data_IF_893730599375
#
_entry.id   IF_893730599375
#
_cell.length_a   1.000
_cell.length_b   1.000
_cell.length_c   1.000
_cell.angle_alpha   90.00
_cell.angle_beta   90.00
_cell.angle_gamma   90.00
#
_symmetry.space_group_name_H-M   'P 1'
#
loop_
_entity.id
_entity.type
_entity.pdbx_description
1 polymer ?
#
# COMPACT_ATOMS: atom_id res chain seq x y z
N UNK A 1 20.19 28.32 -13.50
CA UNK A 1 20.11 27.58 -14.30
C UNK A 1 19.44 26.25 -14.41
N UNK A 2 19.44 25.84 -13.18
CA UNK A 2 19.00 23.99 -13.00
C UNK A 2 17.78 24.63 -12.39
N UNK A 3 17.26 25.26 -12.00
CA UNK A 3 15.84 25.29 -11.83
C UNK A 3 14.75 25.96 -13.52
N UNK A 4 15.75 26.64 -14.05
CA UNK A 4 14.70 26.73 -15.36
C UNK A 4 14.53 25.43 -16.53
N UNK A 5 15.49 24.31 -16.38
CA UNK A 5 15.71 23.00 -17.14
C UNK A 5 14.67 22.27 -16.42
N UNK A 6 14.63 22.53 -15.12
CA UNK A 6 13.95 21.47 -14.04
C UNK A 6 12.42 21.61 -14.38
N UNK A 7 11.98 22.99 -14.25
CA UNK A 7 10.54 23.75 -14.81
C UNK A 7 10.38 22.97 -15.77
N UNK A 8 11.43 23.38 -17.13
CA UNK A 8 10.90 22.48 -18.38
C UNK A 8 10.54 21.42 -18.80
N UNK A 9 11.44 20.36 -17.78
CA UNK A 9 10.91 19.19 -17.59
C UNK A 9 9.87 19.14 -16.93
N UNK A 10 9.35 19.29 -15.87
CA UNK A 10 8.31 19.24 -15.14
C UNK A 10 6.76 19.89 -16.25
N UNK A 11 7.30 20.89 -16.71
CA UNK A 11 5.95 21.34 -18.27
C UNK A 11 6.09 20.10 -18.95
N UNK A 12 6.52 19.07 -19.59
CA UNK A 12 6.79 18.53 -20.40
C UNK A 12 5.95 17.15 -19.96
N UNK A 13 6.34 16.79 -18.46
CA UNK A 13 5.53 15.75 -17.74
C UNK A 13 3.95 16.46 -17.54
N UNK A 14 3.80 17.48 -17.31
CA UNK A 14 2.57 18.11 -17.33
C UNK A 14 1.45 17.88 -18.65
N UNK A 15 2.34 18.44 -19.60
CA UNK A 15 1.73 18.49 -21.42
C UNK A 15 2.15 17.06 -21.98
N UNK A 16 2.93 16.29 -21.75
CA UNK A 16 3.13 14.43 -22.44
C UNK A 16 1.59 14.17 -21.63
N UNK A 17 1.47 13.81 -20.44
CA UNK A 17 0.05 13.97 -19.49
C UNK A 17 -1.12 14.38 -20.25
N UNK A 18 -1.27 15.44 -20.66
CA UNK A 18 -2.56 16.19 -21.80
C UNK A 18 -2.74 15.51 -22.95
N UNK A 19 -1.55 14.71 -23.84
CA UNK A 19 -1.77 14.25 -25.21
C UNK A 19 -2.46 12.89 -24.97
N UNK A 20 -2.25 12.23 -24.34
CA UNK A 20 -2.94 10.71 -23.72
C UNK A 20 -4.50 10.87 -22.69
N UNK A 21 -4.93 12.08 -22.10
CA UNK A 21 -5.69 11.66 -20.86
C UNK A 21 -6.85 12.71 -21.87
N UNK A 22 -6.98 12.31 -22.98
CA UNK A 22 -8.69 13.53 -23.49
C UNK A 22 -9.59 12.79 -22.58
N UNK A 23 -10.37 14.71 -21.87
CA UNK A 23 -11.33 14.95 -21.34
C UNK A 23 -12.43 13.96 -20.90
N UNK A 24 -11.59 13.26 -19.62
CA UNK A 24 -12.85 12.44 -19.05
C UNK A 24 -14.17 13.54 -18.35
N UNK A 25 -15.15 13.39 -19.14
CA UNK A 25 -16.42 14.12 -18.78
C UNK A 25 -17.55 13.29 -17.76
N UNK A 26 -17.13 12.39 -17.88
CA UNK A 26 -18.35 11.54 -16.92
C UNK A 26 -17.36 10.00 -16.24
N UNK A 27 -17.75 10.31 -15.09
CA UNK A 27 -16.67 9.13 -14.53
C UNK A 27 -17.37 7.71 -14.36
N UNK A 28 -19.15 7.59 -14.16
CA UNK A 28 -19.96 6.34 -14.46
C UNK A 28 -19.63 6.02 -15.82
N UNK A 29 -18.89 6.55 -17.31
CA UNK A 29 -18.89 6.03 -18.05
C UNK A 29 -17.35 5.95 -18.68
N UNK A 30 -16.32 6.25 -17.85
CA UNK A 30 -14.85 6.30 -17.92
C UNK A 30 -14.59 4.62 -16.68
N UNK A 31 -15.55 4.79 -15.79
CA UNK A 31 -15.25 3.03 -15.13
C UNK A 31 -15.43 1.85 -15.79
N UNK A 32 -16.14 2.01 -16.66
CA UNK A 32 -16.84 0.64 -17.22
C UNK A 32 -16.10 0.66 -18.30
N UNK A 33 -15.10 1.02 -19.12
CA UNK A 33 -14.17 0.73 -19.80
C UNK A 33 -12.55 0.64 -19.51
N UNK A 34 -12.29 1.12 -18.03
CA UNK A 34 -11.32 1.66 -17.37
C UNK A 34 -10.02 0.71 -16.60
N UNK A 35 -10.61 -0.74 -16.08
CA UNK A 35 -9.60 -1.16 -15.39
C UNK A 35 -8.39 -1.44 -16.25
N UNK A 36 -8.47 -1.40 -17.43
CA UNK A 36 -6.84 -2.16 -18.21
C UNK A 36 -6.65 -1.62 -19.71
N UNK A 37 -7.38 -1.67 -20.23
CA UNK A 37 -7.85 -0.80 -21.73
C UNK A 37 -7.16 0.67 -21.77
N UNK A 38 -7.14 1.61 -20.67
CA UNK A 38 -6.87 3.09 -20.40
C UNK A 38 -5.23 2.91 -19.35
N UNK A 39 -5.21 1.62 -18.75
CA UNK A 39 -3.77 2.01 -17.99
C UNK A 39 -3.18 1.61 -19.04
N UNK A 40 -3.43 0.46 -20.09
CA UNK A 40 -2.30 0.20 -21.17
C UNK A 40 -2.30 1.35 -22.17
N UNK A 41 -3.60 2.21 -22.43
CA UNK A 41 -3.65 3.67 -23.46
C UNK A 41 -2.90 4.38 -22.58
N UNK A 42 -2.56 4.88 -20.95
CA UNK A 42 -2.30 5.76 -20.77
C UNK A 42 -0.48 4.93 -20.69
N UNK A 43 -0.06 3.81 -20.12
CA UNK A 43 1.11 3.16 -20.38
C UNK A 43 1.87 3.86 -21.69
N UNK A 44 1.19 3.44 -22.90
CA UNK A 44 0.98 3.38 -24.51
C UNK A 44 1.11 4.51 -24.98
N UNK A 45 0.35 5.44 -24.40
CA UNK A 45 0.46 7.44 -24.53
C UNK A 45 1.79 8.12 -24.07
N UNK A 46 2.17 7.57 -22.92
CA UNK A 46 3.27 8.01 -22.24
C UNK A 46 4.28 7.11 -22.55
N UNK A 47 4.68 5.98 -23.99
CA UNK A 47 5.11 5.23 -24.31
C UNK A 47 5.81 6.11 -25.69
N UNK A 48 4.29 6.17 -26.36
CA UNK A 48 4.38 7.21 -27.81
C UNK A 48 4.89 8.64 -27.55
N UNK A 49 4.90 9.79 -26.64
CA UNK A 49 5.04 10.98 -26.51
C UNK A 49 6.31 11.22 -26.23
N UNK A 50 7.23 10.17 -26.36
CA UNK A 50 8.78 10.54 -26.40
C UNK A 50 9.99 9.58 -26.49
N UNK A 51 9.79 8.99 -27.92
CA UNK A 51 10.66 8.22 -28.48
C UNK A 51 12.17 7.49 -28.07
N UNK A 52 12.39 7.85 -27.10
CA UNK A 52 13.38 6.69 -26.99
C UNK A 52 13.59 6.85 -24.89
N UNK A 53 14.61 5.52 -24.95
CA UNK A 53 15.83 5.29 -23.85
C UNK A 53 15.51 4.79 -22.16
N UNK A 54 13.94 4.74 -22.08
CA UNK A 54 13.65 4.10 -20.99
C UNK A 54 12.34 3.38 -21.41
N UNK A 55 11.68 2.08 -21.95
CA UNK A 55 10.65 1.80 -22.30
C UNK A 55 10.44 0.45 -20.65
N UNK A 56 8.78 0.14 -21.52
CA UNK A 56 7.96 -0.71 -20.39
C UNK A 56 9.18 -1.78 -19.75
N UNK A 57 10.04 -1.96 -20.17
CA UNK A 57 11.16 -3.25 -20.40
C UNK A 57 12.08 -2.64 -19.53
N UNK A 58 12.06 -1.80 -18.59
CA UNK A 58 13.26 -1.11 -17.81
C UNK A 58 12.21 -1.78 -16.17
N UNK A 59 13.32 -2.88 -15.87
CA UNK A 59 12.93 -3.60 -14.38
C UNK A 59 12.43 -2.52 -13.34
N UNK A 60 12.97 -1.68 -12.96
CA UNK A 60 12.56 -0.45 -12.13
C UNK A 60 10.88 -0.25 -12.18
N UNK A 61 10.67 0.65 -14.26
CA UNK A 61 9.52 1.10 -14.14
C UNK A 61 8.50 -0.56 -13.88
N UNK A 62 8.45 -1.13 -14.51
CA UNK A 62 7.78 -2.80 -14.08
C UNK A 62 8.03 -2.85 -12.88
N UNK A 63 8.63 -2.93 -12.16
CA UNK A 63 8.22 -3.06 -10.43
C UNK A 63 7.17 -2.03 -10.26
N UNK A 64 7.28 -0.89 -10.39
CA UNK A 64 6.34 0.03 -9.94
C UNK A 64 5.16 0.43 -10.51
N UNK A 65 5.06 -0.48 -11.74
CA UNK A 65 3.62 -0.66 -12.62
C UNK A 65 3.00 -2.11 -11.45
N UNK A 66 3.78 -3.08 -11.32
CA UNK A 66 3.35 -3.77 -10.44
C UNK A 66 2.79 -3.43 -9.07
N UNK A 67 3.58 -3.09 -7.95
CA UNK A 67 3.30 -2.44 -7.10
C UNK A 67 2.13 -1.50 -7.14
N UNK A 68 2.03 -0.61 -7.95
CA UNK A 68 0.32 0.41 -8.55
C UNK A 68 -0.79 -0.24 -8.45
N UNK A 69 -0.38 -1.33 -9.56
CA UNK A 69 -1.27 -2.18 -9.67
C UNK A 69 -1.64 -3.02 -8.71
N UNK A 70 -0.94 -3.69 -7.57
CA UNK A 70 -1.62 -4.46 -6.47
C UNK A 70 -2.27 -3.11 -5.48
N UNK A 71 -1.87 -2.19 -5.27
CA UNK A 71 -2.14 -1.54 -4.54
C UNK A 71 -4.04 -0.68 -5.05
N UNK A 72 -4.15 -0.53 -6.36
CA UNK A 72 -5.52 -0.64 -6.54
C UNK A 72 -6.23 -1.68 -6.26
N UNK A 73 -5.91 -2.80 -6.60
CA UNK A 73 -6.24 -4.58 -6.09
C UNK A 73 -6.73 -4.47 -4.72
N UNK A 74 -5.84 -4.17 -3.97
CA UNK A 74 -6.13 -3.95 -2.46
C UNK A 74 -6.78 -2.40 -1.74
N UNK A 75 -7.15 -1.41 -2.44
CA UNK A 75 -8.35 -0.52 -2.24
C UNK A 75 -9.31 -0.77 -2.71
N UNK A 76 -9.57 -1.35 -3.81
CA UNK A 76 -10.63 -1.95 -4.23
C UNK A 76 -11.47 -2.97 -3.55
N UNK A 77 -10.22 -3.85 -2.90
CA UNK A 77 -11.03 -5.20 -2.48
C UNK A 77 -11.52 -5.17 -0.89
N UNK A 78 -10.42 -3.63 -0.15
CA UNK A 78 -10.92 -3.27 1.37
C UNK A 78 -12.23 -2.62 0.82
N UNK A 79 -12.60 -1.76 -0.14
CA UNK A 79 -13.99 -0.89 -0.21
C UNK A 79 -15.22 -1.89 -0.35
N UNK A 80 -14.61 -3.07 -1.25
CA UNK A 80 -16.02 -4.27 -1.41
C UNK A 80 -16.19 -4.56 -0.16
N UNK A 81 -15.27 -5.47 1.11
CA UNK A 81 -15.33 -5.58 2.23
C UNK A 81 -16.33 -4.60 2.87
N UNK A 82 -16.05 -3.39 2.40
CA UNK A 82 -16.78 -2.47 3.36
C UNK A 82 -17.70 -1.83 2.76
N UNK A 83 -18.53 -2.91 1.67
CA UNK A 83 -19.71 -2.03 1.04
C UNK A 83 -20.01 -0.62 0.17
N UNK A 84 -18.07 -0.43 0.06
CA UNK A 84 -18.48 0.72 -0.87
C UNK A 84 -19.19 0.55 -2.00
N UNK A 85 -19.71 1.08 -2.46
CA UNK A 85 -20.77 1.32 -4.26
C UNK A 85 -19.34 1.36 -5.31
N UNK A 86 -18.62 2.31 -4.73
CA UNK A 86 -17.09 2.99 -5.64
C UNK A 86 -16.14 1.94 -5.58
N UNK A 87 -16.47 0.71 -5.88
CA UNK A 87 -15.14 0.33 -5.95
C UNK A 87 -13.94 0.37 -7.08
N UNK A 88 -14.34 0.46 -8.32
CA UNK A 88 -13.58 0.73 -9.25
C UNK A 88 -13.25 2.24 -9.28
N UNK A 89 -13.35 3.31 -8.93
CA UNK A 89 -12.97 4.58 -7.73
C UNK A 89 -11.56 4.29 -7.00
N UNK A 90 -12.28 3.23 -6.43
CA UNK A 90 -10.97 2.96 -5.43
C UNK A 90 -9.77 1.79 -5.74
N UNK A 91 -10.52 1.42 -6.98
CA UNK A 91 -8.88 1.08 -7.46
C UNK A 91 -8.10 1.65 -8.21
N UNK A 92 -8.34 2.95 -8.96
CA UNK A 92 -8.00 3.81 -9.56
C UNK A 92 -7.33 4.64 -8.14
N UNK A 93 -8.23 4.74 -7.24
CA UNK A 93 -7.15 5.67 -6.05
C UNK A 93 -6.00 5.48 -5.22
N UNK A 94 -6.54 3.66 -5.52
CA UNK A 94 -5.33 2.35 -4.88
C UNK A 94 -3.64 3.10 -6.18
N UNK A 95 -4.12 3.01 -6.93
CA UNK A 95 -3.34 2.64 -8.32
C UNK A 95 -2.56 4.42 -8.32
N UNK A 96 -3.50 5.49 -8.37
CA UNK A 96 -2.89 7.16 -8.68
C UNK A 96 -2.27 7.44 -7.37
N UNK A 97 -2.73 6.65 -6.08
CA UNK A 97 -1.68 7.19 -5.04
C UNK A 97 -0.52 7.01 -4.95
N UNK A 98 0.68 6.77 -5.34
CA UNK A 98 1.69 7.01 -6.09
C UNK A 98 1.81 7.60 -7.29
N UNK A 99 1.10 8.00 -8.16
CA UNK A 99 1.25 9.07 -9.77
C UNK A 99 2.49 9.55 -9.58
N UNK A 100 2.74 10.50 -8.72
CA UNK A 100 3.74 11.39 -8.68
C UNK A 100 5.12 10.90 -8.67
N UNK A 101 5.32 9.67 -7.79
CA UNK A 101 6.45 8.47 -7.75
C UNK A 101 6.78 8.40 -9.43
N UNK A 102 5.47 7.51 -9.67
CA UNK A 102 6.01 6.92 -11.21
C UNK A 102 5.69 8.25 -12.18
N UNK A 103 5.76 8.89 -12.19
CA UNK A 103 5.69 9.85 -13.63
C UNK A 103 7.14 10.35 -13.15
N UNK A 104 7.91 10.78 -11.94
CA UNK A 104 9.09 11.20 -11.44
C UNK A 104 10.28 10.36 -11.69
N UNK A 105 9.95 8.84 -11.49
CA UNK A 105 10.75 8.09 -12.20
C UNK A 105 10.60 7.42 -13.68
N UNK A 106 9.57 7.72 -14.34
CA UNK A 106 9.67 7.54 -15.85
C UNK A 106 10.22 9.01 -16.46
N UNK A 107 9.55 10.38 -16.37
CA UNK A 107 10.11 11.56 -17.10
C UNK A 107 10.93 12.01 -16.38
N UNK A 108 11.52 11.98 -14.80
CA UNK A 108 12.69 12.50 -14.38
C UNK A 108 13.61 11.91 -13.72
N UNK A 109 14.05 10.87 -14.86
CA UNK A 109 14.74 9.40 -14.14
C UNK A 109 16.07 10.19 -13.33
N UNK A 110 16.81 11.29 -13.88
CA UNK A 110 18.14 11.46 -12.99
C UNK A 110 17.74 12.11 -11.95
N UNK A 111 16.44 12.66 -11.91
CA UNK A 111 16.02 12.97 -10.24
C UNK A 111 15.50 12.59 -9.29
N UNK A 112 14.55 11.69 -9.86
CA UNK A 112 14.33 10.26 -9.45
C UNK A 112 15.55 9.56 -8.72
N UNK A 113 16.73 9.40 -9.54
CA UNK A 113 18.02 8.68 -9.19
C UNK A 113 18.19 9.43 -7.84
N UNK A 114 18.63 11.11 -7.89
CA UNK A 114 18.70 11.83 -6.80
C UNK A 114 18.20 11.71 -5.81
N UNK A 115 16.98 11.41 -5.65
CA UNK A 115 15.94 11.62 -4.83
C UNK A 115 16.34 10.16 -4.13
N UNK A 116 16.57 9.22 -5.01
CA UNK A 116 16.77 7.57 -3.97
C UNK A 116 18.42 8.05 -3.12
N UNK A 117 19.34 8.61 -3.67
CA UNK A 117 20.68 8.48 -3.00
C UNK A 117 20.19 9.23 -2.22
N UNK A 118 20.16 10.17 -1.68
CA UNK A 118 19.52 11.42 -1.11
C UNK A 118 18.98 10.41 0.35
N UNK A 119 17.91 9.92 0.21
CA UNK A 119 16.87 9.09 0.76
C UNK A 119 18.20 8.08 1.75
N UNK A 120 19.18 7.65 0.63
CA UNK A 120 19.81 6.17 1.15
C UNK A 120 20.99 6.74 2.34
N UNK A 121 21.43 8.32 1.39
CA UNK A 121 23.02 8.66 2.27
C UNK A 121 22.79 9.38 3.02
N UNK A 122 21.30 10.17 2.73
CA UNK A 122 21.29 11.07 4.13
C UNK A 122 20.12 10.87 4.86
N UNK A 123 19.61 9.70 5.26
CA UNK A 123 18.76 8.89 6.04
C UNK A 123 17.16 10.00 6.15
N UNK A 124 16.93 10.89 4.95
CA UNK A 124 15.83 11.52 5.02
C UNK A 124 14.77 10.89 4.87
N UNK A 125 13.24 11.43 4.99
CA UNK A 125 12.20 10.79 4.66
C UNK A 125 12.22 11.43 2.92
N UNK A 126 11.31 10.24 2.11
CA UNK A 126 11.13 10.64 0.78
C UNK A 126 10.70 11.72 0.48
N UNK A 127 9.66 12.71 0.89
CA UNK A 127 9.03 13.74 0.97
C UNK A 127 10.03 14.77 1.06
N UNK A 128 10.45 14.84 2.10
CA UNK A 128 12.22 15.85 2.28
C UNK A 128 12.61 15.78 1.16
N UNK A 129 13.26 14.49 0.71
CA UNK A 129 14.53 14.10 -0.69
C UNK A 129 13.38 14.68 -1.42
N UNK A 130 12.25 14.58 -1.92
CA UNK A 130 11.58 15.28 -3.31
C UNK A 130 11.85 16.53 -2.98
N UNK A 131 11.08 17.36 -1.77
CA UNK A 131 11.37 18.87 -1.68
C UNK A 131 12.43 19.45 -2.19
N UNK A 132 13.89 18.91 -2.10
CA UNK A 132 15.08 19.39 -2.05
C UNK A 132 15.26 19.20 -3.33
N UNK A 133 15.07 18.27 -4.42
CA UNK A 133 15.06 17.67 -5.71
C UNK A 133 14.55 18.44 -6.75
N UNK A 134 13.23 18.19 -6.24
CA UNK A 134 11.78 18.90 -7.28
C UNK A 134 11.17 20.45 -6.86
N UNK A 135 11.40 20.81 -5.55
CA UNK A 135 10.72 21.71 -5.07
C UNK A 135 9.23 21.54 -4.62
N UNK A 136 8.78 20.03 -4.58
CA UNK A 136 7.62 19.72 -4.41
C UNK A 136 7.66 18.28 -4.12
N UNK A 137 6.80 17.75 -2.95
CA UNK A 137 6.50 16.40 -3.05
C UNK A 137 6.08 15.46 -4.31
N UNK A 138 6.34 14.18 -4.17
CA UNK A 138 5.30 13.25 -5.17
C UNK A 138 3.92 13.09 -4.67
N UNK A 139 3.66 13.29 -4.25
CA UNK A 139 2.02 13.95 -3.31
C UNK A 139 1.41 15.15 -4.22
N UNK A 140 2.44 16.05 -3.76
CA UNK A 140 2.36 17.09 -4.52
C UNK A 140 2.27 17.28 -6.17
N UNK A 141 3.08 16.42 -6.83
CA UNK A 141 3.03 16.04 -8.07
C UNK A 141 1.84 15.34 -8.34
N UNK A 142 2.09 14.41 -8.15
CA UNK A 142 0.23 13.63 -8.31
C UNK A 142 -0.53 14.35 -7.88
N UNK A 143 -1.38 14.95 -7.24
CA UNK A 143 -2.47 15.75 -7.15
C UNK A 143 -2.49 16.82 -7.78
N UNK A 144 -1.34 17.72 -8.51
CA UNK A 144 -1.37 18.31 -9.88
C UNK A 144 -1.78 18.36 -10.90
N UNK A 145 -0.87 16.76 -11.26
CA UNK A 145 -0.96 16.04 -12.42
C UNK A 145 -3.04 15.37 -13.11
N UNK A 146 -3.11 14.92 -11.61
CA UNK A 146 -4.43 14.58 -11.28
C UNK A 146 -5.50 15.45 -11.79
N UNK A 147 -5.39 16.51 -11.35
CA UNK A 147 -6.31 18.07 -11.57
C UNK A 147 -6.01 18.62 -12.59
N UNK A 148 -4.85 18.21 -13.44
CA UNK A 148 -4.63 18.80 -14.71
C UNK A 148 -5.16 17.89 -15.96
N UNK A 149 -5.18 16.47 -15.38
CA UNK A 149 -6.22 15.08 -15.96
C UNK A 149 -7.51 15.65 -15.70
N UNK A 150 -8.22 16.51 -15.49
CA UNK A 150 -9.70 16.65 -15.00
C UNK A 150 -10.43 15.19 -14.22
N UNK A 151 -9.33 14.73 -13.14
CA UNK A 151 -10.02 13.82 -12.41
C UNK A 151 -11.12 14.46 -11.22
N UNK A 152 -12.11 13.53 -10.99
CA UNK A 152 -13.22 13.99 -10.08
C UNK A 152 -12.67 14.50 -8.54
N UNK A 153 -13.08 15.20 -7.97
CA UNK A 153 -12.83 15.73 -7.12
C UNK A 153 -12.63 14.80 -5.53
N UNK A 154 -13.22 13.43 -5.99
CA UNK A 154 -13.56 12.31 -4.33
C UNK A 154 -12.32 11.26 -5.12
N UNK A 155 -11.50 11.39 -6.31
CA UNK A 155 -10.56 10.69 -6.51
C UNK A 155 -9.35 11.75 -5.69
N UNK A 156 -9.38 12.98 -6.75
CA UNK A 156 -8.32 14.08 -6.23
C UNK A 156 -8.25 13.47 -4.59
N UNK A 157 -9.21 13.99 -3.93
CA UNK A 157 -9.17 13.58 -2.22
C UNK A 157 -8.25 12.37 -1.94
N UNK A 158 -9.13 11.34 -2.18
CA UNK A 158 -8.35 10.02 -1.92
C UNK A 158 -6.75 10.02 -2.23
N UNK A 159 -6.27 10.85 -2.61
CA UNK A 159 -4.71 10.71 -3.37
C UNK A 159 -4.05 11.48 -2.29
N UNK A 160 -5.03 12.17 -1.23
CA UNK A 160 -4.12 12.91 -0.55
C UNK A 160 -3.76 12.08 1.09
N UNK A 161 -2.99 12.31 1.47
CA UNK A 161 -2.25 11.50 2.99
C UNK A 161 -3.26 11.65 4.39
N UNK A 162 -4.17 10.57 4.19
CA UNK A 162 -4.84 10.45 5.95
C UNK A 162 -3.68 11.52 7.14
N UNK A 163 -4.24 11.97 8.12
CA UNK A 163 -4.12 12.95 9.00
C UNK A 163 -3.30 11.43 9.98
N UNK A 164 -2.42 11.73 10.94
CA UNK A 164 -1.51 10.78 11.75
C UNK A 164 -2.50 10.37 12.75
N UNK A 165 -3.25 11.00 13.09
CA UNK A 165 -4.22 10.22 14.00
C UNK A 165 -5.39 9.33 13.78
N UNK A 166 -5.85 8.54 15.08
CA UNK A 166 -7.07 7.85 14.80
C UNK A 166 -8.47 8.04 13.56
N UNK A 167 -8.14 7.35 12.86
CA UNK A 167 -9.08 7.71 11.43
C UNK A 167 -10.80 7.36 11.96
N UNK A 168 -11.26 8.55 12.07
CA UNK A 168 -12.99 8.24 12.42
C UNK A 168 -14.06 8.04 11.58
N UNK A 169 -15.03 7.70 11.91
CA UNK A 169 -16.14 6.60 10.87
C UNK A 169 -16.68 8.06 10.16
N UNK A 170 -16.30 7.37 9.12
CA UNK A 170 -17.10 8.42 7.65
C UNK A 170 -17.96 8.60 7.83
N UNK A 171 -17.93 10.06 7.65
CA UNK A 171 -19.65 11.31 7.43
C UNK A 171 -20.25 11.22 5.71
N UNK A 172 -19.01 10.88 5.10
CA UNK A 172 -20.19 10.59 3.79
C UNK A 172 -18.97 9.72 2.49
N UNK A 173 -19.79 9.18 1.54
CA UNK A 173 -19.34 8.24 0.54
C UNK A 173 -17.87 8.48 0.13
N UNK A 174 -17.43 9.93 0.09
CA UNK A 174 -16.26 10.51 -0.48
C UNK A 174 -14.76 10.15 0.88
N UNK A 175 -15.44 10.89 2.19
CA UNK A 175 -14.28 9.92 2.94
C UNK A 175 -13.70 8.84 3.45
N UNK A 176 -15.45 8.02 3.30
CA UNK A 176 -15.52 6.38 3.03
C UNK A 176 -14.37 5.97 1.70
N UNK A 177 -14.54 6.88 0.44
CA UNK A 177 -13.63 6.51 -0.17
C UNK A 177 -12.11 7.05 0.08
N UNK A 178 -11.32 7.96 0.72
CA UNK A 178 -10.43 8.32 1.74
C UNK A 178 -9.73 7.77 2.14
N UNK A 179 -10.38 6.97 2.91
CA UNK A 179 -10.06 6.45 4.66
C UNK A 179 -10.08 5.07 4.02
N UNK A 180 -10.72 4.60 2.63
CA UNK A 180 -10.09 2.66 2.24
C UNK A 180 -8.56 3.03 1.26
N UNK A 181 -8.43 4.40 0.71
CA UNK A 181 -7.46 4.44 -0.47
C UNK A 181 -6.10 4.69 0.62
N UNK A 182 -6.14 5.51 1.67
CA UNK A 182 -5.50 5.72 2.67
C UNK A 182 -5.01 4.72 3.32
N UNK A 183 -5.74 4.17 3.56
CA UNK A 183 -5.80 2.23 4.04
C UNK A 183 -4.69 1.59 3.67
N UNK A 184 -5.41 1.35 2.22
CA UNK A 184 -4.26 0.56 1.12
C UNK A 184 -3.07 0.85 0.91
N UNK A 185 -3.10 2.53 0.95
CA UNK A 185 -1.61 2.86 0.74
C UNK A 185 -0.72 2.76 2.09
N UNK A 186 -1.28 2.42 3.32
CA UNK A 186 -0.62 2.58 4.20
C UNK A 186 -0.03 1.26 4.70
N UNK A 187 -1.04 0.32 3.93
CA UNK A 187 -0.57 -1.33 4.25
C UNK A 187 0.14 -1.79 3.13
N UNK A 188 0.54 -0.94 1.99
CA UNK A 188 1.36 -1.26 1.04
C UNK A 188 2.77 -0.66 1.62
N UNK A 189 2.67 0.36 2.31
CA UNK A 189 4.18 1.39 2.80
C UNK A 189 4.46 0.29 3.39
N UNK A 190 3.85 0.13 4.41
CA UNK A 190 4.46 -1.04 5.71
C UNK A 190 4.80 -2.39 5.46
N UNK A 191 3.98 -2.55 4.33
CA UNK A 191 4.60 -3.89 3.57
C UNK A 191 6.35 -3.74 2.92
N UNK A 192 7.00 -2.79 2.69
CA UNK A 192 8.02 -2.03 2.04
C UNK A 192 9.22 -2.33 3.28
N UNK A 193 8.42 -2.49 4.67
CA UNK A 193 9.67 -2.41 5.91
C UNK A 193 10.58 -3.61 5.52
N UNK A 194 11.94 -3.50 6.23
CA UNK A 194 13.06 -4.56 5.56
C UNK A 194 12.51 -5.71 6.80
N UNK A 195 12.10 -5.05 7.90
CA UNK A 195 12.07 -6.03 9.02
C UNK A 195 10.66 -6.77 9.37
N UNK A 196 10.68 -7.75 9.39
CA UNK A 196 9.53 -8.56 9.64
C UNK A 196 8.93 -8.14 11.35
N UNK A 197 9.91 -8.63 12.52
CA UNK A 197 9.10 -7.52 13.33
C UNK A 197 8.69 -6.46 13.30
N UNK A 198 9.27 -4.85 13.00
CA UNK A 198 8.36 -4.02 12.66
C UNK A 198 7.41 -4.04 11.66
N UNK A 199 7.36 -4.93 10.96
CA UNK A 199 6.12 -5.30 9.78
C UNK A 199 5.15 -5.49 10.65
N UNK A 200 5.01 -6.54 11.20
CA UNK A 200 4.22 -6.87 12.11
C UNK A 200 3.50 -5.51 13.39
N UNK A 201 4.35 -5.53 13.76
CA UNK A 201 4.24 -3.64 14.85
C UNK A 201 3.43 -3.21 14.13
N UNK A 202 3.74 -2.68 12.93
CA UNK A 202 3.62 -1.38 12.27
C UNK A 202 1.95 -1.54 11.53
N UNK A 203 1.87 -3.21 11.44
CA UNK A 203 0.72 -4.05 11.12
C UNK A 203 -0.59 -3.80 12.05
N UNK A 204 -0.11 -4.36 13.23
CA UNK A 204 -0.96 -4.22 14.29
C UNK A 204 -1.38 -2.74 14.76
N UNK A 205 -0.42 -1.51 14.98
CA UNK A 205 -0.62 -0.43 14.99
C UNK A 205 -1.64 0.19 14.04
N UNK A 206 -1.73 -0.12 12.19
CA UNK A 206 -2.51 0.41 11.35
C UNK A 206 -4.08 -0.57 11.62
N UNK A 207 -4.00 -1.72 12.23
CA UNK A 207 -5.75 -2.10 12.15
C UNK A 207 -6.31 -1.20 13.43
N UNK A 208 -5.74 -1.25 14.51
CA UNK A 208 -5.85 -0.14 15.72
C UNK A 208 -6.18 1.30 15.10
N UNK A 209 -5.54 1.97 14.23
CA UNK A 209 -5.50 3.30 13.66
C UNK A 209 -6.96 3.50 13.05
N UNK A 210 -7.16 2.37 12.19
CA UNK A 210 -8.15 2.40 11.29
C UNK A 210 -9.45 1.73 11.78
N UNK A 211 -9.09 1.20 13.12
CA UNK A 211 -10.12 0.80 14.06
C UNK A 211 -12.27 0.87 13.48
N UNK A 212 -12.08 2.10 13.99
CA UNK A 212 -13.11 3.16 13.82
C UNK A 212 -13.87 3.11 12.27
N UNK A 213 -12.83 3.37 11.11
CA UNK A 213 -12.74 3.67 9.66
C UNK A 213 -13.08 2.64 8.91
N UNK A 214 -12.57 1.57 9.10
CA UNK A 214 -12.41 0.10 8.49
C UNK A 214 -11.98 -0.86 9.43
N UNK A 215 -13.22 -1.43 9.52
CA UNK A 215 -13.48 -2.59 10.83
C UNK A 215 -13.35 -3.97 10.14
N UNK A 216 -11.94 -3.87 9.79
CA UNK A 216 -11.76 -5.62 9.35
C UNK A 216 -10.59 -5.87 9.98
N UNK A 217 -11.08 -7.11 10.71
CA UNK A 217 -10.22 -7.83 11.69
C UNK A 217 -8.52 -8.35 10.89
N UNK A 218 -8.17 -8.72 11.37
CA UNK A 218 -6.26 -9.48 10.99
C UNK A 218 -7.17 -10.35 10.27
N UNK A 219 -7.91 -11.14 10.89
CA UNK A 219 -8.02 -12.75 10.01
C UNK A 219 -8.97 -12.69 9.20
N UNK A 220 -9.37 -11.52 8.95
CA UNK A 220 -10.37 -11.54 7.49
C UNK A 220 -9.12 -10.81 6.54
N UNK A 221 -8.31 -9.79 7.26
CA UNK A 221 -7.34 -8.81 6.37
C UNK A 221 -6.23 -10.10 5.33
N UNK A 222 -5.84 -10.74 6.04
CA UNK A 222 -4.54 -11.56 5.88
C UNK A 222 -5.00 -12.19 4.92
N UNK A 223 -5.80 -12.80 4.73
CA UNK A 223 -6.47 -13.57 3.09
C UNK A 223 -6.90 -12.94 2.17
N UNK A 224 -7.57 -11.58 2.66
CA UNK A 224 -7.71 -11.03 1.61
C UNK A 224 -6.78 -10.24 1.07
N UNK A 225 -5.72 -9.66 1.28
CA UNK A 225 -4.65 -9.59 0.39
C UNK A 225 -3.71 -10.31 0.34
N UNK A 226 -3.61 -12.08 0.38
CA UNK A 226 -3.02 -12.74 -0.16
C UNK A 226 -3.97 -13.23 -1.74
N UNK A 227 -5.53 -12.90 -1.63
CA UNK A 227 -6.14 -13.03 -2.68
C UNK A 227 -5.75 -11.63 -3.82
N UNK A 228 -5.77 -10.39 -3.34
CA UNK A 228 -5.45 -9.83 -3.88
C UNK A 228 -3.96 -9.40 -4.47
N UNK A 229 -3.30 -10.71 -3.96
CA UNK A 229 -1.77 -10.12 -4.89
C UNK A 229 -1.80 -11.60 -5.66
N UNK A 230 -2.91 -12.49 -5.52
CA UNK A 230 -2.74 -13.84 -6.55
C UNK A 230 -3.69 -12.96 -7.78
N UNK A 231 -4.79 -11.99 -8.08
CA UNK A 231 -5.52 -11.49 -8.20
C UNK A 231 -4.36 -10.67 -9.36
N UNK A 232 -4.08 -9.95 -8.54
CA UNK A 232 -2.54 -8.74 -9.43
C UNK A 232 -1.36 -9.55 -10.01
N UNK A 233 -1.18 -10.79 -9.60
CA UNK A 233 -0.08 -11.06 -10.33
C UNK A 233 -0.78 -11.52 -11.65
N UNK A 234 -1.63 -12.50 -11.49
CA UNK A 234 -2.48 -13.39 -12.77
C UNK A 234 -2.86 -12.07 -13.77
N UNK A 235 -3.37 -11.11 -13.69
CA UNK A 235 -3.52 -9.48 -14.38
C UNK A 235 -2.55 -9.05 -14.64
N UNK A 236 -1.18 -8.55 -14.47
CA UNK A 236 -0.05 -8.50 -15.13
C UNK A 236 0.74 -9.44 -15.64
N UNK A 237 0.36 -10.98 -15.65
CA UNK A 237 0.84 -11.91 -16.46
C UNK A 237 -0.01 -12.09 -17.47
N UNK A 238 -1.29 -11.62 -17.64
CA UNK A 238 -2.11 -11.63 -18.93
C UNK A 238 -2.18 -10.66 -19.61
N UNK A 239 -1.36 -9.63 -19.21
CA UNK A 239 -1.17 -7.73 -19.60
C UNK A 239 0.33 -7.81 -20.32
N UNK A 240 1.07 -9.11 -20.67
CA UNK A 240 2.63 -8.98 -21.33
C UNK A 240 3.40 -8.26 -20.52
N UNK A 241 3.29 -7.66 -19.27
CA UNK A 241 4.20 -6.78 -18.59
C UNK A 241 5.01 -7.81 -17.66
N UNK A 242 6.21 -7.90 -17.74
CA UNK A 242 7.55 -8.17 -16.99
C UNK A 242 7.41 -8.03 -15.62
N UNK A 243 6.86 -9.08 -14.69
CA UNK A 243 6.50 -9.54 -13.74
C UNK A 243 8.20 -9.19 -12.93
N UNK A 244 8.36 -8.22 -12.08
CA UNK A 244 9.50 -7.83 -11.39
C UNK A 244 8.63 -8.09 -9.81
N UNK A 245 9.92 -8.99 -9.27
CA UNK A 245 9.67 -9.40 -7.57
C UNK A 245 9.80 -7.62 -6.99
N UNK A 246 9.90 -7.22 -5.51
CA UNK A 246 9.57 -5.97 -5.08
C UNK A 246 9.24 -6.24 -3.50
N UNK A 247 10.23 -5.56 -3.02
CA UNK A 247 9.73 -5.56 -1.25
C UNK A 247 8.25 -5.28 -1.07
N UNK A 248 7.51 -4.98 -1.79
CA UNK A 248 6.04 -4.82 -1.51
C UNK A 248 5.38 -6.36 -1.82
N UNK A 249 5.94 -6.92 -2.74
CA UNK A 249 5.36 -7.81 -3.47
C UNK A 249 5.63 -8.85 -1.94
N UNK A 250 6.62 -9.57 -1.61
CA UNK A 250 7.20 -9.98 -0.87
C UNK A 250 7.31 -9.89 1.00
N UNK A 251 6.74 -8.31 1.40
CA UNK A 251 6.18 -8.15 2.47
C UNK A 251 4.38 -8.23 2.20
N UNK A 252 3.75 -8.31 1.66
CA UNK A 252 2.74 -8.71 1.35
C UNK A 252 2.41 -9.80 1.36
N UNK A 253 3.25 -11.01 0.97
CA UNK A 253 3.16 -12.70 1.00
C UNK A 253 3.01 -12.73 2.30
N UNK A 254 4.23 -12.24 2.89
CA UNK A 254 4.57 -12.30 4.22
C UNK A 254 3.44 -12.35 5.36
N UNK A 255 2.91 -10.56 5.08
CA UNK A 255 1.61 -10.15 6.02
C UNK A 255 0.18 -10.95 5.51
N UNK A 256 0.22 -11.93 4.52
CA UNK A 256 -0.93 -12.80 4.35
C UNK A 256 -0.73 -14.01 4.95
N UNK A 257 0.78 -14.10 5.40
CA UNK A 257 0.39 -15.74 6.31
C UNK A 257 0.23 -15.22 7.49
N UNK A 258 -0.67 -16.14 8.46
CA UNK A 258 -0.53 -15.65 10.01
C UNK A 258 0.85 -15.64 10.83
N UNK A 259 0.41 -14.60 11.97
CA UNK A 259 1.64 -14.66 12.91
C UNK A 259 2.38 -15.73 13.28
N UNK A 260 3.38 -16.14 12.88
CA UNK A 260 3.91 -17.16 13.66
C UNK A 260 4.25 -16.98 15.07
N UNK A 261 3.17 -17.17 15.67
CA UNK A 261 3.47 -17.56 17.12
C UNK A 261 4.74 -18.14 17.45
N UNK A 262 5.82 -17.49 18.30
CA UNK A 262 6.53 -18.53 18.11
C UNK A 262 5.79 -19.86 19.17
N UNK A 263 6.81 -21.16 18.56
CA UNK A 263 5.88 -21.82 19.60
C UNK A 263 6.22 -22.30 21.01
N UNK A 264 5.31 -22.22 21.58
CA UNK A 264 5.19 -22.28 22.95
C UNK A 264 6.11 -23.15 23.54
N UNK A 265 7.60 -23.52 23.98
CA UNK A 265 7.84 -24.78 24.21
C UNK A 265 7.30 -25.26 25.54
N UNK A 266 5.96 -26.18 25.05
CA UNK A 266 6.27 -26.11 26.77
C UNK A 266 4.71 -27.33 26.80
N UNK A 267 4.42 -28.35 25.87
CA UNK A 267 3.57 -29.30 26.07
C UNK A 267 3.82 -30.62 25.69
N UNK A 268 5.03 -31.30 26.23
CA UNK A 268 5.19 -32.74 25.92
C UNK A 268 4.36 -33.49 26.50
N UNK A 269 3.75 -34.32 25.69
CA UNK A 269 2.51 -35.36 25.66
C UNK A 269 3.08 -36.41 26.71
N UNK A 270 2.86 -36.38 27.97
CA UNK A 270 3.02 -36.99 28.87
C UNK A 270 1.56 -38.29 28.94
N UNK A 271 2.07 -39.31 28.02
CA UNK A 271 1.07 -40.56 27.54
C UNK A 271 0.15 -40.81 28.77
N UNK A 272 -1.07 -41.10 28.68
CA UNK A 272 -1.52 -41.99 29.47
C UNK A 272 -1.26 -43.36 29.48
N UNK A 273 -0.91 -43.94 30.47
CA UNK A 273 -0.65 -45.42 31.38
C UNK A 273 -1.41 -45.15 32.58
N UNK A 274 -2.44 -46.28 32.61
CA UNK A 274 -3.73 -46.72 33.48
C UNK A 274 -3.38 -46.26 34.95
N UNK A 275 -4.08 -46.36 35.76
CA UNK A 275 -4.10 -46.72 37.20
C UNK A 275 -4.36 -47.83 37.77
N UNK A 276 -3.19 -48.49 38.91
CA UNK A 276 -3.33 -49.52 39.47
C UNK A 276 -2.89 -49.36 40.84
N UNK A 277 -4.33 -49.30 41.79
CA UNK A 277 -4.39 -48.53 43.02
C UNK A 277 -4.13 -50.27 44.01
N UNK A 278 -2.99 -49.73 45.13
CA UNK A 278 -3.28 -49.63 46.55
C UNK A 278 -2.34 -49.59 47.55
N UNK A 279 -2.37 -49.39 48.90
CA UNK A 279 -2.05 -48.30 49.11
C UNK A 279 -0.80 -48.49 50.51
N UNK A 280 -0.25 -47.22 51.21
CA UNK A 280 0.45 -47.31 52.65
C UNK A 280 0.10 -45.86 53.02
N UNK A 281 0.41 -45.71 54.13
CA UNK A 281 -0.32 -44.31 54.78
C UNK A 281 0.36 -43.42 55.56
N UNK A 282 0.65 -42.10 55.73
CA UNK A 282 0.49 -41.21 56.50
C UNK A 282 2.10 -40.60 55.93
N UNK A 283 1.93 -39.38 56.05
CA UNK A 283 2.28 -38.37 57.54
C UNK A 283 1.66 -36.44 57.08
N UNK A 284 0.90 -36.44 58.13
CA UNK A 284 0.88 -35.11 58.60
C UNK A 284 1.80 -34.37 58.57
N UNK A 285 1.57 -33.17 58.15
CA UNK A 285 2.00 -31.41 58.88
C UNK A 285 1.48 -30.43 58.14
N UNK A 286 0.56 -29.59 57.96
CA UNK A 286 0.26 -28.47 58.95
C UNK A 286 0.44 -27.13 58.51
N UNK A 287 -0.61 -26.32 58.08
CA UNK A 287 -0.48 -25.04 57.99
C UNK A 287 0.95 -24.08 58.18
N UNK A 288 1.21 -23.18 57.56
CA UNK A 288 1.47 -21.51 57.60
C UNK A 288 1.10 -20.83 56.58
N UNK A 289 0.23 -19.85 56.87
CA UNK A 289 -0.31 -18.85 56.40
C UNK A 289 0.33 -17.73 57.21
N UNK A 290 1.05 -16.75 56.22
CA UNK A 290 1.77 -15.45 56.95
C UNK A 290 0.64 -14.58 55.57
N UNK A 291 -0.19 -13.61 55.55
CA UNK A 291 0.03 -12.38 54.86
C UNK A 291 0.13 -11.16 56.05
N UNK A 292 1.23 -10.55 55.54
CA UNK A 292 1.55 -8.87 56.42
C UNK A 292 1.92 -8.35 54.95
N UNK A 293 1.33 -7.16 54.59
CA UNK A 293 0.72 -5.95 54.96
C UNK A 293 2.03 -4.96 54.62
N UNK A 294 1.67 -3.63 54.11
CA UNK A 294 2.22 -2.33 54.01
C UNK A 294 3.78 -2.16 53.17
N UNK A 295 3.84 -1.63 52.49
CA UNK A 295 3.96 0.04 52.61
C UNK A 295 3.95 0.59 51.13
#
# INVERSE_FOLDING_TARGET
MRDFALTQKLLRVVNAASVGAGKVTKVSQAITILGMSRLRALAIGMMLANGGRSGPNCPAVAAALTDVFIAGVIARDVGQTLGVRAAEELFICGMFSRLGQLLTLYYLKEEHDEIQRRVADESIDPASASRLVLGLTFDQLGVEVARHWNFPDPIIRAMHALPEEQIGTASSDVERMWHCAGYARELCALARLENGEDREAAFAAHLQRFALAVPIESTQLRPMVAASVEAALKHVIASELKLAQTTLLDGLRELAEPPTVPAEEGASAASAEAPNARPEPAQTVRFARLRTSML
#
